data_IF_072115467307
#
_entry.id   IF_072115467307
#
_cell.length_a   1.000
_cell.length_b   1.000
_cell.length_c   1.000
_cell.angle_alpha   90.00
_cell.angle_beta   90.00
_cell.angle_gamma   90.00
#
_symmetry.space_group_name_H-M   'P 1'
#
loop_
_entity.id
_entity.type
_entity.pdbx_description
1 polymer ?
#
# COMPACT_ATOMS: atom_id res chain seq x y z
N UNK A 1 -6.85 -2.73 11.00
CA UNK A 1 -7.31 -1.87 9.43
C UNK A 1 -8.69 -1.64 10.38
N UNK A 2 -9.25 -0.32 9.68
CA UNK A 2 -10.52 -0.35 9.98
C UNK A 2 -11.34 1.40 10.33
N UNK A 3 -10.01 1.72 11.42
CA UNK A 3 -10.02 2.92 12.10
C UNK A 3 -9.81 4.28 11.24
N UNK A 4 -10.04 4.32 9.92
CA UNK A 4 -9.83 5.52 8.86
C UNK A 4 -8.72 6.24 9.24
N UNK A 5 -7.44 5.46 8.93
CA UNK A 5 -6.22 6.04 8.68
C UNK A 5 -5.52 7.29 7.37
N UNK A 6 -6.53 6.91 6.43
CA UNK A 6 -6.97 7.82 5.34
C UNK A 6 -7.43 9.01 5.55
N UNK A 7 -8.55 8.93 6.48
CA UNK A 7 -8.73 10.53 7.18
C UNK A 7 -8.26 11.20 7.42
N UNK A 8 -7.64 10.38 8.84
CA UNK A 8 -6.49 11.05 9.24
C UNK A 8 -5.59 11.34 9.34
N UNK A 9 -4.94 11.33 7.81
CA UNK A 9 -4.02 11.73 6.69
C UNK A 9 -4.44 12.53 6.03
N UNK A 10 -5.58 12.46 5.50
CA UNK A 10 -5.97 13.76 4.73
C UNK A 10 -6.55 15.04 5.25
N UNK A 11 -6.66 15.02 6.65
CA UNK A 11 -6.99 15.99 7.44
C UNK A 11 -5.73 16.85 7.86
N UNK A 12 -4.84 15.64 8.07
CA UNK A 12 -2.94 15.87 8.62
C UNK A 12 -2.45 17.42 7.39
N UNK A 13 -2.56 16.42 5.94
CA UNK A 13 -2.38 17.14 4.42
C UNK A 13 -3.09 18.55 4.58
N UNK A 14 -4.35 18.01 4.86
CA UNK A 14 -5.32 19.57 5.05
C UNK A 14 -4.62 20.57 5.83
N UNK A 15 -4.22 19.91 7.25
CA UNK A 15 -3.80 21.04 7.66
C UNK A 15 -2.81 22.19 7.25
N UNK A 16 -1.47 21.07 7.02
CA UNK A 16 -0.43 21.63 6.93
C UNK A 16 -0.60 22.70 5.84
N UNK A 17 -1.26 21.86 4.77
CA UNK A 17 -1.63 22.97 3.75
C UNK A 17 -2.04 23.85 3.84
N UNK A 18 -2.78 23.91 4.81
CA UNK A 18 -3.95 25.57 5.40
C UNK A 18 -2.76 26.33 5.90
N UNK A 19 -1.89 25.87 6.64
CA UNK A 19 -1.21 26.75 7.22
C UNK A 19 -0.32 27.33 6.41
N UNK A 20 -0.15 26.96 5.41
CA UNK A 20 0.95 27.41 4.24
C UNK A 20 -0.24 28.47 3.33
N UNK A 21 -1.04 28.07 3.06
CA UNK A 21 -2.04 29.29 2.41
C UNK A 21 -2.38 30.21 3.29
N UNK A 22 -2.24 29.98 4.51
CA UNK A 22 -2.29 31.46 5.22
C UNK A 22 -0.91 32.21 5.19
N UNK A 23 0.38 31.54 4.94
CA UNK A 23 1.05 32.37 5.21
C UNK A 23 1.74 32.52 6.17
N UNK A 24 1.77 31.46 6.61
CA UNK A 24 2.76 30.96 8.31
C UNK A 24 4.01 30.99 7.85
N UNK A 25 4.88 31.81 8.08
CA UNK A 25 6.03 32.85 8.27
C UNK A 25 7.11 31.29 9.18
N UNK A 26 6.66 30.82 9.91
CA UNK A 26 7.02 29.41 10.38
C UNK A 26 6.86 28.52 9.37
N UNK A 27 6.01 28.12 9.11
CA UNK A 27 5.86 27.31 8.12
C UNK A 27 6.70 27.49 6.47
N UNK A 28 6.73 28.55 6.10
CA UNK A 28 7.10 29.37 4.96
C UNK A 28 8.50 28.93 4.62
N UNK A 29 9.22 29.14 5.67
CA UNK A 29 11.09 28.60 5.98
C UNK A 29 11.24 27.18 6.36
N UNK A 30 10.31 26.39 6.37
CA UNK A 30 10.41 25.22 6.96
C UNK A 30 10.65 24.03 5.83
N UNK A 31 11.10 23.09 5.80
CA UNK A 31 10.69 21.75 5.45
C UNK A 31 9.99 21.40 4.04
N UNK A 32 8.42 22.28 5.04
CA UNK A 32 7.58 22.33 3.83
C UNK A 32 6.51 23.41 3.62
N UNK A 33 7.78 24.42 2.83
CA UNK A 33 7.47 25.37 2.04
C UNK A 33 6.92 24.97 0.54
N UNK A 34 7.21 23.70 0.07
CA UNK A 34 6.65 23.78 -0.90
C UNK A 34 5.17 23.34 -0.88
N UNK A 35 4.91 22.72 -0.54
CA UNK A 35 3.36 22.14 0.05
C UNK A 35 3.09 21.23 -0.85
N UNK A 36 3.96 20.07 -1.41
CA UNK A 36 4.18 19.19 -2.01
C UNK A 36 4.00 17.87 -1.07
N UNK A 37 3.11 17.73 -1.41
CA UNK A 37 2.89 15.51 -0.81
C UNK A 37 2.45 14.43 -1.40
N UNK A 38 3.72 13.42 -1.30
CA UNK A 38 3.61 12.43 -2.13
C UNK A 38 3.02 11.16 -1.17
N UNK A 39 2.07 10.49 -1.98
CA UNK A 39 1.43 9.49 -1.33
C UNK A 39 1.70 8.17 -2.22
N UNK A 40 2.60 7.28 -1.54
CA UNK A 40 3.03 6.10 -2.11
C UNK A 40 1.88 5.07 -1.94
N UNK A 41 1.37 4.19 -2.90
CA UNK A 41 -0.17 3.11 -2.24
C UNK A 41 0.07 2.16 -3.33
N UNK A 42 -0.35 1.04 -2.53
CA UNK A 42 -0.74 -0.19 -3.72
C UNK A 42 -1.72 0.12 -4.90
N UNK A 43 -1.31 -0.08 -6.36
CA UNK A 43 -1.92 0.27 -7.54
C UNK A 43 -3.42 -0.12 -7.47
N UNK A 44 -3.85 -0.73 -6.63
CA UNK A 44 -5.19 -1.14 -6.25
C UNK A 44 -6.42 -0.34 -5.69
N UNK A 45 -5.11 0.63 -5.13
CA UNK A 45 -5.95 1.26 -3.62
C UNK A 45 -5.71 2.91 -4.35
N UNK A 46 -5.09 3.36 -5.03
CA UNK A 46 -5.04 5.03 -5.49
C UNK A 46 -5.95 5.37 -6.12
N UNK A 47 -7.18 4.63 -6.40
CA UNK A 47 -8.58 5.24 -6.93
C UNK A 47 -9.39 5.53 -5.96
N UNK A 48 -9.06 4.16 -4.69
CA UNK A 48 -10.16 4.80 -3.24
C UNK A 48 -9.39 6.01 -2.84
N UNK A 49 -7.76 6.49 -2.96
CA UNK A 49 -7.01 7.55 -2.13
C UNK A 49 -7.62 8.54 -3.06
N UNK A 50 -7.75 8.74 -4.26
CA UNK A 50 -8.74 10.38 -5.05
C UNK A 50 -10.23 9.71 -4.89
N UNK A 51 -10.64 8.87 -4.72
CA UNK A 51 -11.92 9.26 -4.39
C UNK A 51 -12.25 9.70 -2.73
N UNK A 52 -11.86 9.12 -2.05
CA UNK A 52 -11.40 9.49 -0.27
C UNK A 52 -10.87 11.01 -0.24
N UNK A 53 -9.99 11.66 -0.84
CA UNK A 53 -9.44 12.83 -1.39
C UNK A 53 -10.71 13.85 -1.78
N UNK A 54 -11.40 13.25 -3.05
CA UNK A 54 -11.97 14.38 -3.67
C UNK A 54 -13.99 14.02 -2.39
N UNK A 55 -14.24 12.96 -1.54
CA UNK A 55 -15.19 13.03 -0.84
C UNK A 55 -14.75 14.02 0.25
N UNK A 56 -13.56 13.89 1.09
CA UNK A 56 -13.63 14.97 1.75
C UNK A 56 -13.16 16.85 1.70
N UNK A 57 -12.21 16.26 0.37
CA UNK A 57 -11.96 17.93 0.20
C UNK A 57 -13.04 18.69 -0.77
N UNK A 58 -13.74 17.67 -1.69
CA UNK A 58 -14.01 18.37 -3.10
C UNK A 58 -13.14 18.73 -4.03
N UNK A 59 -11.78 18.69 -4.19
CA UNK A 59 -10.87 18.41 -4.80
C UNK A 59 -10.92 17.28 -5.86
N UNK A 60 -11.18 17.71 -7.71
CA UNK A 60 -11.55 16.66 -8.18
C UNK A 60 -9.68 16.45 -8.49
N UNK A 61 -9.70 14.94 -8.53
CA UNK A 61 -8.55 14.50 -8.92
C UNK A 61 -8.05 14.90 -10.49
N UNK A 62 -7.37 15.56 -10.83
CA UNK A 62 -7.56 16.74 -12.02
C UNK A 62 -6.68 15.69 -13.22
N UNK A 63 -8.20 15.17 -13.71
CA UNK A 63 -8.26 15.27 -15.15
C UNK A 63 -8.54 15.90 -16.09
N UNK A 64 -9.43 17.15 -15.97
CA UNK A 64 -10.07 18.05 -16.93
C UNK A 64 -9.01 18.86 -17.21
N UNK A 65 -7.63 19.11 -17.00
CA UNK A 65 -6.79 20.13 -16.96
C UNK A 65 -6.06 19.75 -18.41
N UNK A 66 -6.05 18.20 -18.38
CA UNK A 66 -5.44 17.20 -19.35
C UNK A 66 -6.32 16.50 -20.27
N UNK A 67 -7.64 16.54 -19.91
CA UNK A 67 -8.59 15.99 -20.91
C UNK A 67 -9.70 17.75 -20.66
N UNK A 68 -9.62 18.15 -22.22
CA UNK A 68 -10.76 19.80 -22.64
C UNK A 68 -12.16 19.08 -23.07
N UNK A 69 -12.53 17.51 -22.73
CA UNK A 69 -13.76 16.88 -22.87
C UNK A 69 -14.13 15.93 -21.67
N UNK A 70 -14.84 16.00 -20.51
CA UNK A 70 -15.64 15.48 -20.35
C UNK A 70 -16.48 15.95 -18.95
N UNK A 71 -17.84 16.24 -19.46
CA UNK A 71 -19.03 17.16 -18.24
C UNK A 71 -19.38 15.43 -17.61
N UNK A 72 -18.90 15.41 -16.98
CA UNK A 72 -19.81 14.43 -15.97
C UNK A 72 -20.18 15.45 -14.40
N UNK A 73 -21.33 16.01 -14.20
CA UNK A 73 -21.70 16.33 -13.13
C UNK A 73 -22.46 14.81 -13.10
N UNK A 74 -21.03 14.49 -11.95
CA UNK A 74 -21.74 13.26 -11.43
C UNK A 74 -22.10 13.75 -10.07
N UNK A 75 -23.24 12.86 -9.54
CA UNK A 75 -23.93 13.21 -8.22
C UNK A 75 -23.08 13.73 -7.16
N UNK A 76 -23.19 14.73 -6.63
CA UNK A 76 -22.39 15.27 -5.26
C UNK A 76 -22.81 13.85 -4.15
N UNK A 77 -22.07 12.85 -4.27
CA UNK A 77 -22.10 11.89 -3.25
C UNK A 77 -22.25 12.73 -1.96
N UNK A 78 -23.47 12.61 -1.12
CA UNK A 78 -23.40 12.85 0.18
C UNK A 78 -22.19 12.53 0.82
N UNK A 79 -21.30 13.45 1.50
CA UNK A 79 -20.35 13.35 2.15
C UNK A 79 -21.02 12.15 3.06
N UNK A 80 -20.32 11.14 3.33
CA UNK A 80 -21.13 9.47 4.55
C UNK A 80 -20.87 10.31 6.05
N UNK A 81 -21.26 11.85 6.42
CA UNK A 81 -21.40 11.94 7.26
C UNK A 81 -22.75 11.78 7.85
N UNK A 82 -22.97 10.78 8.44
CA UNK A 82 -24.25 10.00 8.86
C UNK A 82 -25.14 10.76 8.80
N UNK A 83 -25.97 10.09 7.53
CA UNK A 83 -27.71 10.04 7.38
C UNK A 83 -27.81 9.04 8.79
N UNK A 84 -28.98 9.69 9.98
CA UNK A 84 -29.37 9.12 11.04
C UNK A 84 -30.56 8.04 10.26
N UNK A 85 -30.18 6.84 10.64
CA UNK A 85 -30.28 5.51 10.19
C UNK A 85 -32.22 5.58 10.63
N UNK A 86 -32.19 6.35 11.36
CA UNK A 86 -33.18 6.55 12.25
C UNK A 86 -34.44 7.80 12.06
N UNK A 87 -33.62 8.81 11.11
CA UNK A 87 -34.40 10.05 10.67
C UNK A 87 -33.88 10.27 9.41
N UNK A 88 -34.66 10.29 8.62
CA UNK A 88 -34.16 11.55 7.45
C UNK A 88 -34.34 12.26 7.21
N UNK A 89 -32.71 12.90 6.92
CA UNK A 89 -32.59 14.41 7.05
C UNK A 89 -33.66 15.02 6.01
N UNK A 90 -34.71 15.83 6.46
CA UNK A 90 -35.97 16.19 5.58
C UNK A 90 -35.77 17.87 6.03
N UNK A 91 -36.42 18.55 5.39
CA UNK A 91 -36.24 20.37 4.83
C UNK A 91 -35.32 20.73 5.59
N UNK A 92 -35.57 22.21 5.88
CA UNK A 92 -33.85 22.85 6.19
C UNK A 92 -33.19 22.41 6.86
N UNK A 93 -32.97 21.43 7.91
CA UNK A 93 -32.10 20.93 8.62
C UNK A 93 -31.24 19.96 8.00
N UNK A 94 -31.19 19.57 6.25
CA UNK A 94 -30.94 18.81 5.24
C UNK A 94 -30.36 19.78 4.38
N UNK A 95 -30.97 20.93 4.41
CA UNK A 95 -30.03 22.54 3.38
C UNK A 95 -29.03 23.02 4.18
N UNK A 96 -29.07 23.33 5.59
CA UNK A 96 -28.24 23.62 6.37
C UNK A 96 -26.88 22.97 6.39
N UNK A 97 -27.19 21.64 6.56
CA UNK A 97 -25.91 20.74 6.65
C UNK A 97 -25.47 20.95 5.29
N UNK A 98 -26.28 20.78 4.24
CA UNK A 98 -25.25 20.57 2.56
C UNK A 98 -24.82 21.83 2.65
N UNK A 99 -25.33 23.10 2.78
CA UNK A 99 -24.86 24.76 2.77
C UNK A 99 -23.52 24.55 3.31
N UNK A 100 -23.51 24.25 4.43
CA UNK A 100 -22.28 24.27 5.48
C UNK A 100 -21.16 23.22 4.77
N UNK A 101 -21.60 21.85 4.29
CA UNK A 101 -20.87 21.10 3.75
C UNK A 101 -20.28 21.14 2.01
N UNK A 102 -21.15 22.66 1.30
CA UNK A 102 -20.42 23.45 0.19
C UNK A 102 -19.53 24.29 0.86
N UNK A 103 -20.03 25.07 1.63
CA UNK A 103 -18.98 26.33 2.48
C UNK A 103 -17.43 25.27 2.98
N UNK A 104 -17.68 24.18 3.43
CA UNK A 104 -16.63 23.75 3.69
C UNK A 104 -15.35 22.98 2.41
N UNK A 105 -16.28 22.69 1.32
CA UNK A 105 -15.74 22.05 0.11
C UNK A 105 -14.82 23.08 -0.76
N UNK A 106 -15.91 24.40 -0.21
CA UNK A 106 -15.35 25.53 -1.12
C UNK A 106 -13.67 25.96 -0.79
N UNK A 107 -13.97 26.08 0.54
CA UNK A 107 -12.72 26.61 1.46
C UNK A 107 -11.68 25.46 1.10
N UNK A 108 -12.07 23.75 0.98
CA UNK A 108 -10.47 23.33 0.94
C UNK A 108 -10.25 23.17 -0.27
N UNK A 109 -10.97 23.40 -1.04
CA UNK A 109 -10.15 23.86 -2.57
C UNK A 109 -9.40 24.45 -2.75
N UNK A 110 -9.43 25.76 -2.21
CA UNK A 110 -8.51 26.52 -2.16
C UNK A 110 -7.15 26.37 -1.89
N UNK A 111 -7.55 25.87 -0.33
CA UNK A 111 -6.30 25.06 0.25
C UNK A 111 -5.68 23.68 -0.87
N UNK A 112 -5.98 22.61 -0.44
CA UNK A 112 -5.04 21.72 -1.37
C UNK A 112 -4.73 21.69 -3.13
N UNK A 113 -5.51 22.79 -3.37
CA UNK A 113 -4.94 23.35 -4.75
C UNK A 113 -5.11 22.13 -5.56
N UNK A 114 -4.81 21.01 -5.70
CA UNK A 114 -4.60 19.90 -6.73
C UNK A 114 -4.23 18.68 -6.07
N UNK A 115 -5.01 17.32 -6.34
CA UNK A 115 -4.73 16.01 -6.19
C UNK A 115 -4.39 15.65 -7.66
N UNK A 116 -3.16 14.73 -7.50
CA UNK A 116 -2.71 14.23 -9.22
C UNK A 116 -2.64 12.78 -8.52
N UNK A 117 -3.36 11.50 -9.46
CA UNK A 117 -3.45 10.90 -9.40
C UNK A 117 -2.11 9.96 -11.09
N UNK A 118 -0.98 9.77 -10.45
CA UNK A 118 -0.19 9.62 -11.38
C UNK A 118 -0.65 7.82 -12.17
N UNK A 119 -0.92 6.87 -11.53
CA UNK A 119 -1.32 5.59 -12.28
C UNK A 119 -2.66 5.72 -13.18
N UNK A 120 -3.20 6.82 -13.61
CA UNK A 120 -4.55 7.17 -14.32
C UNK A 120 -3.50 7.74 -15.45
N UNK A 121 -2.61 8.54 -15.45
CA UNK A 121 -1.99 8.93 -16.53
C UNK A 121 -1.35 7.92 -17.59
N UNK A 122 -1.96 7.45 -18.31
CA UNK A 122 -1.11 6.73 -19.88
C UNK A 122 -0.20 7.03 -20.50
N UNK A 123 -0.01 8.66 -20.61
CA UNK A 123 0.98 8.69 -21.81
C UNK A 123 2.32 8.95 -20.81
N UNK A 124 3.24 8.95 -21.37
CA UNK A 124 4.58 9.31 -21.06
C UNK A 124 4.76 10.93 -20.86
N UNK A 125 4.25 11.85 -21.69
CA UNK A 125 4.70 13.34 -21.83
C UNK A 125 3.72 13.81 -20.81
N UNK A 126 2.73 13.13 -20.43
CA UNK A 126 1.71 13.67 -19.99
C UNK A 126 2.04 12.99 -18.34
N UNK A 127 2.79 12.09 -17.92
CA UNK A 127 3.00 11.84 -16.30
C UNK A 127 4.46 12.99 -16.46
N UNK A 128 5.06 13.23 -17.21
CA UNK A 128 5.95 14.44 -16.86
C UNK A 128 5.30 15.71 -16.62
N UNK A 129 4.08 16.34 -17.55
CA UNK A 129 3.98 17.46 -17.22
C UNK A 129 3.09 17.40 -16.10
N UNK A 130 2.03 16.18 -15.60
CA UNK A 130 1.95 16.30 -14.35
C UNK A 130 2.87 16.27 -13.22
N UNK A 131 4.11 15.64 -12.88
CA UNK A 131 5.12 16.22 -12.27
C UNK A 131 5.72 17.64 -12.26
N UNK A 132 5.74 17.85 -13.15
CA UNK A 132 5.79 19.66 -13.32
C UNK A 132 5.12 20.48 -13.20
N UNK A 133 3.53 19.80 -13.29
CA UNK A 133 2.53 20.89 -12.53
C UNK A 133 2.35 20.55 -10.97
N UNK A 134 2.69 19.37 -10.90
CA UNK A 134 2.96 19.26 -9.06
C UNK A 134 4.00 19.99 -8.39
N UNK A 135 5.35 20.10 -8.83
CA UNK A 135 6.51 20.57 -8.76
C UNK A 135 6.02 22.13 -8.13
N UNK A 136 5.19 22.66 -9.37
CA UNK A 136 5.60 24.21 -8.90
C UNK A 136 4.24 24.72 -8.26
N UNK A 137 3.10 24.05 -8.73
CA UNK A 137 1.98 24.61 -7.63
C UNK A 137 1.82 23.94 -6.47
N UNK A 138 1.97 22.71 -5.91
CA UNK A 138 1.92 22.31 -4.96
C UNK A 138 1.05 21.03 -4.93
N UNK A 139 0.59 20.92 -3.37
CA UNK A 139 -0.42 19.67 -3.45
C UNK A 139 -0.20 18.08 -3.19
N UNK A 140 -1.40 17.27 -3.81
CA UNK A 140 -1.13 16.37 -3.37
C UNK A 140 -0.63 15.20 -4.65
N UNK A 141 0.52 14.57 -4.76
CA UNK A 141 0.56 13.48 -6.02
C UNK A 141 0.44 12.18 -4.88
N UNK A 142 -0.45 11.24 -5.78
CA UNK A 142 -1.09 10.01 -5.39
C UNK A 142 -0.11 8.92 -6.32
N UNK A 143 1.19 8.32 -6.15
CA UNK A 143 2.36 6.93 -6.79
C UNK A 143 1.38 5.89 -6.65
N UNK A 144 1.90 5.11 -7.14
CA UNK A 144 1.91 3.55 -7.14
C UNK A 144 3.79 3.24 -6.91
N UNK A 145 4.14 2.52 -5.80
CA UNK A 145 5.43 1.72 -5.33
C UNK A 145 5.91 1.40 -6.92
N UNK A 146 5.47 1.04 -8.35
CA UNK A 146 6.02 0.68 -9.20
C UNK A 146 6.51 1.66 -9.92
N UNK A 147 5.26 3.27 -10.05
CA UNK A 147 5.66 4.44 -11.22
C UNK A 147 6.70 4.88 -10.14
N UNK A 148 7.00 5.16 -8.57
CA UNK A 148 7.72 5.73 -8.12
C UNK A 148 9.28 5.21 -8.13
N UNK A 149 9.26 3.22 -8.33
CA UNK A 149 10.70 3.38 -8.48
C UNK A 149 10.74 3.46 -9.54
N UNK A 150 10.19 3.37 -10.72
CA UNK A 150 10.88 4.06 -12.04
C UNK A 150 11.14 5.05 -12.81
N UNK A 151 10.47 6.28 -12.41
CA UNK A 151 10.63 7.48 -11.85
C UNK A 151 12.14 8.34 -11.08
N UNK A 152 12.13 7.42 -9.72
CA UNK A 152 13.18 7.87 -8.91
C UNK A 152 14.76 7.03 -9.45
N UNK A 153 14.32 6.05 -10.50
CA UNK A 153 15.21 4.95 -10.54
C UNK A 153 15.91 6.00 -11.92
N UNK A 154 15.05 6.43 -12.67
CA UNK A 154 15.42 7.73 -14.23
C UNK A 154 16.50 8.83 -13.17
N UNK A 155 15.60 9.33 -12.28
CA UNK A 155 16.34 10.61 -11.56
C UNK A 155 17.59 10.39 -10.97
N UNK A 156 17.94 9.24 -10.80
CA UNK A 156 19.14 8.84 -9.75
C UNK A 156 20.18 8.04 -11.00
N UNK A 157 20.00 7.31 -11.69
CA UNK A 157 20.62 6.68 -12.87
C UNK A 157 21.08 7.11 -14.04
N UNK A 158 19.99 7.87 -14.34
CA UNK A 158 19.62 8.16 -16.30
C UNK A 158 19.58 7.12 -16.51
N UNK A 159 19.01 6.26 -16.13
CA UNK A 159 19.15 4.74 -16.95
C UNK A 159 17.14 4.23 -16.71
N UNK A 160 16.73 3.94 -17.61
CA UNK A 160 15.48 2.53 -17.78
C UNK A 160 15.83 1.70 -17.68
N UNK A 161 15.15 0.53 -17.51
CA UNK A 161 15.26 -0.82 -17.94
C UNK A 161 14.50 -1.07 -19.13
N UNK A 162 14.06 0.33 -20.26
CA UNK A 162 13.81 0.42 -21.48
C UNK A 162 14.61 0.86 -21.90
N UNK A 163 15.22 0.40 -22.78
CA UNK A 163 15.81 1.46 -24.25
C UNK A 163 16.70 2.65 -24.75
N UNK A 164 18.02 2.43 -25.11
CA UNK A 164 18.92 3.51 -25.80
C UNK A 164 18.14 4.44 -25.98
N UNK A 165 18.15 5.63 -25.99
CA UNK A 165 18.20 6.90 -27.32
C UNK A 165 18.52 8.05 -26.06
N UNK A 166 19.53 8.77 -26.50
CA UNK A 166 20.34 9.40 -25.90
C UNK A 166 20.87 10.63 -26.10
N UNK A 167 19.68 11.27 -26.34
CA UNK A 167 19.80 13.18 -26.32
C UNK A 167 18.59 13.97 -26.09
N UNK A 168 16.96 13.06 -25.99
CA UNK A 168 15.94 13.87 -25.47
C UNK A 168 15.85 13.73 -24.34
N UNK A 169 16.80 12.37 -23.88
CA UNK A 169 16.07 11.33 -22.37
C UNK A 169 17.00 12.18 -21.48
N UNK A 170 18.08 12.97 -21.85
CA UNK A 170 19.03 13.00 -20.49
C UNK A 170 18.64 14.80 -19.81
N UNK A 171 17.75 15.29 -21.01
CA UNK A 171 16.68 16.62 -20.44
C UNK A 171 16.02 15.94 -19.13
N UNK A 172 15.15 14.68 -19.41
CA UNK A 172 14.15 14.07 -18.85
C UNK A 172 14.11 13.95 -17.67
N UNK A 173 15.81 13.26 -17.54
CA UNK A 173 15.99 12.87 -16.59
C UNK A 173 16.69 13.99 -15.40
N UNK A 174 17.81 15.07 -15.93
CA UNK A 174 17.68 16.01 -15.10
C UNK A 174 16.76 16.88 -14.76
N UNK A 175 16.01 16.71 -15.60
CA UNK A 175 14.16 17.30 -14.65
C UNK A 175 13.84 16.72 -13.56
N UNK A 176 13.47 15.04 -14.04
CA UNK A 176 12.92 14.18 -12.67
C UNK A 176 14.02 13.74 -11.24
N UNK A 177 15.15 14.69 -11.32
CA UNK A 177 16.15 14.93 -10.61
C UNK A 177 15.45 15.87 -9.58
N UNK A 178 15.67 16.91 -10.58
CA UNK A 178 15.26 18.62 -9.85
C UNK A 178 13.93 18.45 -9.42
N UNK A 179 12.92 17.63 -10.02
CA UNK A 179 11.71 17.56 -9.23
C UNK A 179 11.39 16.54 -8.27
N UNK A 180 12.37 15.82 -8.22
CA UNK A 180 12.12 14.58 -6.87
C UNK A 180 13.36 14.74 -5.56
N UNK A 181 14.39 15.40 -6.16
CA UNK A 181 15.65 15.19 -5.47
C UNK A 181 16.32 16.16 -4.96
N UNK A 182 15.85 17.81 -5.99
CA UNK A 182 16.67 19.05 -5.30
C UNK A 182 15.46 19.48 -4.66
N UNK A 183 14.58 19.80 -5.00
CA UNK A 183 12.82 20.26 -5.11
C UNK A 183 12.05 19.40 -4.89
N UNK A 184 12.42 18.31 -3.80
CA UNK A 184 11.21 17.45 -3.39
C UNK A 184 10.19 17.11 -2.96
N UNK A 185 9.72 16.03 -2.49
CA UNK A 185 7.89 16.23 -1.84
C UNK A 185 8.50 16.69 -0.27
N UNK A 186 7.71 17.40 0.17
CA UNK A 186 8.13 18.39 1.04
C UNK A 186 7.51 17.32 2.60
N UNK A 187 6.55 15.99 2.38
CA UNK A 187 6.10 14.88 2.81
C UNK A 187 5.87 13.75 2.13
N UNK A 188 5.99 12.21 2.89
CA UNK A 188 6.16 11.25 1.71
C UNK A 188 5.10 10.66 3.03
N UNK A 189 3.81 9.53 2.43
CA UNK A 189 3.16 8.93 3.01
C UNK A 189 3.47 8.08 2.39
N UNK A 190 3.86 6.52 3.09
CA UNK A 190 3.79 5.45 2.36
C UNK A 190 2.61 4.60 3.16
N UNK A 191 1.52 4.05 2.19
CA UNK A 191 0.11 3.45 2.97
C UNK A 191 0.84 1.57 2.23
N UNK A 192 0.36 0.86 3.51
CA UNK A 192 1.05 -0.43 2.83
C UNK A 192 2.37 -0.24 3.24
N UNK A 193 2.73 0.17 4.30
CA UNK A 193 4.75 0.39 4.21
C UNK A 193 4.86 -0.87 4.30
N UNK A 194 4.47 -2.10 4.94
CA UNK A 194 5.22 -3.26 4.97
C UNK A 194 5.68 -3.89 3.17
N UNK A 195 4.99 -2.98 1.81
CA UNK A 195 5.58 -3.34 1.04
C UNK A 195 6.94 -3.04 0.95
N UNK A 196 7.64 -2.27 1.92
CA UNK A 196 9.18 -1.31 1.75
C UNK A 196 9.82 -2.33 3.09
N UNK A 197 9.66 -3.68 2.91
CA UNK A 197 10.15 -4.60 3.75
C UNK A 197 11.51 -4.96 3.73
N UNK A 198 12.08 -4.87 2.89
CA UNK A 198 13.57 -5.23 2.51
C UNK A 198 14.50 -3.62 2.02
N UNK A 199 15.06 -3.47 3.18
CA UNK A 199 16.19 -2.35 2.47
C UNK A 199 17.25 -2.64 1.39
N UNK A 200 17.41 -3.72 0.85
CA UNK A 200 18.45 -3.97 -0.25
C UNK A 200 17.41 -3.92 -1.60
N UNK A 201 15.75 -3.89 -0.94
CA UNK A 201 15.54 -2.86 -2.59
C UNK A 201 15.41 -2.30 -3.39
N UNK A 202 15.38 -1.81 -4.68
CA UNK A 202 16.00 -0.86 -5.36
C UNK A 202 14.71 0.31 -4.77
N UNK A 203 13.50 -0.15 -4.25
CA UNK A 203 12.26 0.58 -3.86
C UNK A 203 12.94 1.19 -2.29
N UNK A 204 13.48 1.10 -1.57
CA UNK A 204 13.66 1.01 -0.32
C UNK A 204 14.46 2.27 -0.41
N UNK A 205 15.81 1.52 -1.44
CA UNK A 205 17.06 2.01 -1.24
C UNK A 205 16.72 3.42 -2.26
N UNK A 206 15.65 3.58 -2.93
CA UNK A 206 15.14 5.15 -3.88
C UNK A 206 14.78 5.82 -3.05
N UNK A 207 13.49 5.23 -1.90
CA UNK A 207 12.50 5.77 -1.23
C UNK A 207 13.44 6.42 -0.06
N UNK A 208 15.08 5.98 0.42
CA UNK A 208 15.77 6.49 1.01
C UNK A 208 16.79 7.86 0.81
N UNK A 209 16.47 7.83 -0.72
CA UNK A 209 17.60 8.96 -1.27
C UNK A 209 16.07 10.02 -1.33
N UNK A 210 15.24 10.07 -0.95
CA UNK A 210 14.42 11.49 -1.06
C UNK A 210 14.77 12.45 0.10
N UNK A 211 14.97 13.66 -0.04
CA UNK A 211 15.80 14.53 0.83
C UNK A 211 14.72 14.80 2.15
N UNK A 212 13.34 14.19 2.30
CA UNK A 212 12.53 14.50 2.74
C UNK A 212 12.60 13.70 4.54
N UNK A 213 12.70 14.45 5.35
CA UNK A 213 12.40 13.37 6.49
C UNK A 213 11.37 13.54 6.87
N UNK A 214 10.67 14.42 6.77
CA UNK A 214 8.89 14.02 7.08
C UNK A 214 8.28 13.26 5.79
N UNK A 215 7.79 11.85 6.98
CA UNK A 215 7.89 10.55 6.83
C UNK A 215 7.17 10.04 7.42
N UNK A 216 5.79 9.88 6.65
CA UNK A 216 4.51 8.88 7.72
C UNK A 216 4.68 7.27 6.60
N UNK A 217 4.20 6.28 7.77
CA UNK A 217 4.16 4.75 7.45
C UNK A 217 2.87 4.73 7.87
N UNK A 218 1.56 3.94 6.89
CA UNK A 218 0.79 3.37 7.21
C UNK A 218 0.34 2.11 6.99
N UNK A 219 0.23 0.98 8.31
CA UNK A 219 0.06 0.05 7.90
C UNK A 219 -0.82 -0.58 8.87
N UNK A 220 -1.79 -1.81 7.92
CA UNK A 220 -2.74 -2.02 8.57
C UNK A 220 -2.54 -3.55 10.00
N UNK A 221 -1.09 -3.95 9.98
CA UNK A 221 -0.81 -5.27 10.31
C UNK A 221 0.28 -4.73 11.13
N UNK A 222 0.16 -4.71 12.59
CA UNK A 222 1.15 -4.61 13.55
C UNK A 222 1.89 -5.71 13.84
N UNK A 223 3.26 -5.69 13.90
CA UNK A 223 3.88 -6.53 14.59
C UNK A 223 3.87 -7.99 14.30
N UNK A 224 3.26 -8.43 13.32
CA UNK A 224 2.92 -10.15 12.92
C UNK A 224 3.96 -10.70 12.02
N UNK A 225 5.13 -11.07 12.27
CA UNK A 225 5.69 -12.26 11.93
C UNK A 225 7.37 -11.67 11.47
N UNK A 226 7.85 -10.27 11.18
CA UNK A 226 9.24 -10.19 10.96
C UNK A 226 9.28 -8.78 11.74
N UNK A 227 10.41 -8.81 12.71
CA UNK A 227 10.57 -7.39 13.42
C UNK A 227 11.59 -7.02 12.12
N UNK A 228 12.53 -7.59 11.47
CA UNK A 228 13.17 -6.87 10.19
C UNK A 228 12.07 -5.73 9.38
N UNK A 229 11.28 -6.16 9.58
CA UNK A 229 10.16 -5.34 8.17
C UNK A 229 10.06 -4.39 9.08
N UNK A 230 9.50 -4.50 10.77
CA UNK A 230 9.19 -3.52 11.23
C UNK A 230 10.41 -2.31 11.69
N UNK A 231 12.10 -2.90 11.48
CA UNK A 231 12.67 -2.33 11.46
C UNK A 231 13.30 -1.34 10.28
N UNK A 232 12.61 -1.80 8.96
CA UNK A 232 13.16 -1.14 7.59
C UNK A 232 12.07 -0.10 7.67
N UNK A 233 11.07 -0.55 8.24
CA UNK A 233 9.66 0.72 8.16
C UNK A 233 10.01 2.15 9.42
N UNK A 234 10.59 1.72 10.31
CA UNK A 234 11.05 2.72 11.19
C UNK A 234 12.27 3.57 10.79
N UNK A 235 13.19 2.49 9.92
CA UNK A 235 14.65 3.29 9.49
C UNK A 235 14.03 4.33 8.27
N UNK A 236 12.59 3.70 7.47
CA UNK A 236 12.47 4.53 6.32
C UNK A 236 11.99 6.08 6.88
N UNK A 237 10.83 6.02 8.13
CA UNK A 237 10.32 7.14 8.68
C UNK A 237 11.45 8.23 9.26
N UNK A 238 12.59 7.11 10.15
CA UNK A 238 13.56 8.08 11.42
C UNK A 238 14.54 6.88 10.67
N UNK A 239 15.68 7.22 9.72
CA UNK A 239 16.74 7.14 9.20
C UNK A 239 17.70 7.26 10.20
N UNK A 240 18.55 5.67 10.73
CA UNK A 240 19.34 5.74 11.85
C UNK A 240 18.98 5.63 13.36
N UNK A 241 17.95 5.65 13.58
CA UNK A 241 16.82 5.54 15.00
C UNK A 241 17.60 4.32 15.85
N UNK A 242 17.62 3.53 14.95
CA UNK A 242 17.22 1.50 15.58
C UNK A 242 18.76 1.45 14.97
N UNK A 243 19.95 2.18 14.90
CA UNK A 243 20.85 1.34 14.30
C UNK A 243 20.62 0.97 13.34
N UNK A 244 22.26 -0.05 12.91
CA UNK A 244 22.15 -0.94 11.83
C UNK A 244 21.11 -2.18 11.74
N UNK A 245 20.93 -2.31 10.62
CA UNK A 245 19.80 -3.80 11.18
C UNK A 245 20.67 -5.06 11.41
N UNK A 246 22.10 -5.29 11.19
CA UNK A 246 22.80 -6.37 11.91
C UNK A 246 23.15 -6.48 13.71
N UNK A 247 22.83 -4.73 13.75
CA UNK A 247 23.11 -5.05 15.65
C UNK A 247 21.75 -4.72 16.49
N UNK A 248 20.59 -4.29 15.58
CA UNK A 248 19.36 -4.88 15.44
C UNK A 248 18.84 -6.29 15.91
N UNK A 249 19.25 -6.87 14.61
CA UNK A 249 19.63 -8.11 14.75
C UNK A 249 19.88 -8.81 15.89
N UNK A 250 20.87 -8.90 16.19
CA UNK A 250 21.61 -8.93 17.61
C UNK A 250 21.14 -8.78 18.53
N UNK A 251 20.36 -7.50 18.85
CA UNK A 251 20.04 -7.30 20.11
C UNK A 251 18.72 -7.05 20.18
N UNK A 252 18.01 -7.56 18.98
CA UNK A 252 16.60 -8.01 19.32
C UNK A 252 15.74 -8.69 18.78
N UNK A 253 16.41 -9.26 16.96
CA UNK A 253 15.97 -10.33 16.50
C UNK A 253 16.08 -11.37 16.73
N UNK A 254 17.36 -11.76 17.45
CA UNK A 254 17.90 -12.98 17.69
C UNK A 254 17.37 -13.57 18.93
N UNK A 255 17.43 -12.66 20.01
CA UNK A 255 16.98 -12.89 21.43
C UNK A 255 15.41 -13.13 21.71
N UNK A 256 14.78 -12.59 20.67
CA UNK A 256 13.05 -12.54 20.66
C UNK A 256 12.98 -14.05 20.08
N UNK A 257 13.17 -14.27 18.80
CA UNK A 257 12.91 -15.47 18.15
C UNK A 257 13.86 -16.80 19.43
N UNK A 258 14.51 -16.56 20.16
CA UNK A 258 15.35 -18.08 20.12
C UNK A 258 13.86 -18.04 21.97
N UNK A 259 13.58 -16.89 22.59
CA UNK A 259 12.48 -17.36 23.63
C UNK A 259 11.10 -17.48 22.79
N UNK A 260 10.95 -17.96 21.59
CA UNK A 260 9.89 -17.63 21.07
C UNK A 260 8.96 -19.42 20.89
N UNK A 261 10.37 -20.63 20.72
CA UNK A 261 10.20 -21.89 20.85
C UNK A 261 9.56 -22.44 22.22
N UNK A 262 9.06 -23.67 21.91
CA UNK A 262 8.56 -24.39 22.72
C UNK A 262 8.97 -25.24 23.54
N UNK A 263 10.71 -25.14 23.43
CA UNK A 263 11.93 -25.86 24.06
C UNK A 263 12.70 -24.79 24.32
N UNK A 264 12.22 -23.16 24.41
CA UNK A 264 13.32 -22.68 24.63
C UNK A 264 13.60 -22.69 26.18
N UNK A 265 15.06 -22.39 26.77
CA UNK A 265 14.99 -22.26 28.52
C UNK A 265 14.34 -21.13 28.47
N UNK A 266 14.28 -21.33 30.47
CA UNK A 266 13.79 -20.15 31.44
C UNK A 266 14.48 -19.08 30.54
N UNK A 267 15.52 -18.64 30.74
CA UNK A 267 16.44 -17.62 30.39
C UNK A 267 16.58 -16.76 29.03
N UNK A 268 16.10 -17.30 27.86
CA UNK A 268 15.95 -17.32 26.81
C UNK A 268 13.92 -16.52 26.63
N UNK A 269 13.58 -17.13 27.63
CA UNK A 269 11.79 -16.54 27.84
C UNK A 269 11.76 -15.33 28.41
N UNK A 270 12.86 -15.14 29.36
CA UNK A 270 13.13 -14.03 30.41
C UNK A 270 13.48 -12.90 29.06
N UNK A 271 14.74 -13.01 28.36
CA UNK A 271 15.55 -12.35 27.92
C UNK A 271 14.29 -11.81 26.57
N UNK A 272 13.73 -12.67 25.72
CA UNK A 272 12.65 -12.42 25.10
C UNK A 272 11.79 -11.39 25.66
N UNK A 273 11.28 -11.95 26.73
CA UNK A 273 10.53 -11.00 27.07
C UNK A 273 10.65 -9.40 27.47
N UNK A 274 12.02 -9.09 28.00
CA UNK A 274 12.55 -8.07 28.20
C UNK A 274 13.11 -7.47 27.07
N UNK A 275 13.74 -7.71 26.06
CA UNK A 275 13.76 -7.57 24.68
C UNK A 275 12.98 -6.75 24.10
N UNK A 276 11.64 -7.87 24.17
CA UNK A 276 10.51 -7.29 23.58
C UNK A 276 9.63 -6.04 23.93
N UNK A 277 10.07 -5.54 25.29
CA UNK A 277 9.04 -4.78 26.43
C UNK A 277 10.19 -3.60 25.80
N UNK A 278 11.54 -3.41 25.98
CA UNK A 278 13.07 -2.18 25.81
C UNK A 278 12.33 -2.03 24.32
N UNK A 279 12.53 -2.62 23.10
CA UNK A 279 11.85 -2.43 22.07
C UNK A 279 10.61 -1.38 22.01
N UNK A 280 9.31 -2.08 22.56
CA UNK A 280 7.74 -1.10 22.70
C UNK A 280 8.22 -0.08 23.37
N UNK A 281 8.91 0.08 24.27
CA UNK A 281 9.01 1.08 25.28
C UNK A 281 10.31 2.43 23.81
N UNK A 282 11.08 1.71 23.56
CA UNK A 282 11.83 2.88 22.60
C UNK A 282 10.79 3.67 21.42
N UNK A 283 9.90 2.69 21.09
CA UNK A 283 9.13 2.93 19.83
C UNK A 283 7.45 3.67 20.33
N UNK A 284 7.18 3.60 21.89
CA UNK A 284 6.13 3.90 22.17
C UNK A 284 5.82 5.64 21.63
N UNK A 285 7.01 6.48 21.36
CA UNK A 285 6.62 7.36 20.84
C UNK A 285 6.85 8.20 19.95
N UNK A 286 7.37 6.90 18.77
CA UNK A 286 6.95 7.20 17.18
C UNK A 286 6.08 6.06 16.61
N UNK A 287 5.04 5.45 16.85
CA UNK A 287 4.76 4.24 16.38
C UNK A 287 2.95 4.87 17.67
N UNK A 288 2.44 5.07 16.56
CA UNK A 288 0.64 5.37 17.16
C UNK A 288 0.17 4.50 16.60
N UNK A 289 -0.50 3.21 17.86
CA UNK A 289 -1.15 1.80 17.47
C UNK A 289 -2.22 1.87 18.21
N UNK A 290 -3.37 1.86 17.24
CA UNK A 290 -5.50 2.14 17.86
C UNK A 290 -5.46 0.19 17.59
N UNK A 291 -5.86 0.15 18.75
CA UNK A 291 -6.50 -1.30 18.02
C UNK A 291 -8.40 -0.81 18.29
N UNK A 292 -8.81 -1.96 17.13
CA UNK A 292 -10.33 -1.51 16.88
C UNK A 292 -11.06 -1.72 18.23
N UNK A 293 -10.40 -1.94 19.28
CA UNK A 293 -11.64 -2.11 20.24
C UNK A 293 -12.12 -0.64 21.33
N UNK A 294 -11.28 0.28 20.61
CA UNK A 294 -12.12 1.83 20.72
C UNK A 294 -13.31 2.20 20.24
N UNK A 295 -13.72 1.40 19.30
CA UNK A 295 -15.08 1.56 18.16
C UNK A 295 -15.93 0.92 19.05
N UNK A 296 -15.82 -0.33 19.68
CA UNK A 296 -16.25 -1.43 20.33
C UNK A 296 -17.88 -0.71 20.81
N UNK A 297 -17.75 0.30 21.25
CA UNK A 297 -19.29 0.90 22.03
C UNK A 297 -19.99 1.38 20.68
N UNK A 298 -19.06 2.20 19.70
CA UNK A 298 -20.31 2.79 18.87
C UNK A 298 -20.37 1.89 17.69
N UNK A 299 -19.55 0.62 17.43
CA UNK A 299 -20.19 -0.23 16.20
C UNK A 299 -20.75 -1.19 16.66
N UNK A 300 -21.71 -2.13 15.67
CA UNK A 300 -22.20 -3.51 16.09
C UNK A 300 -21.28 -4.32 16.54
N UNK A 301 -21.43 -5.47 17.09
CA UNK A 301 -20.36 -6.20 18.01
C UNK A 301 -19.94 -7.47 16.89
N UNK A 302 -18.41 -7.13 16.21
CA UNK A 302 -18.00 -8.37 15.26
C UNK A 302 -18.25 -9.88 15.36
N UNK A 303 -19.52 -10.90 14.82
CA UNK A 303 -19.30 -12.01 15.34
C UNK A 303 -18.37 -12.58 13.71
N UNK A 304 -18.07 -13.66 14.48
CA UNK A 304 -16.94 -14.60 13.31
C UNK A 304 -17.80 -15.93 13.87
N UNK A 305 -17.97 -16.46 12.38
CA UNK A 305 -17.98 -18.42 12.27
C UNK A 305 -17.01 -18.94 11.41
N UNK A 306 -16.92 -20.07 12.13
CA UNK A 306 -15.93 -20.89 11.45
C UNK A 306 -16.76 -22.03 11.26
N UNK A 307 -17.07 -22.11 9.64
CA UNK A 307 -17.89 -23.03 9.25
C UNK A 307 -17.29 -24.46 8.74
N UNK A 308 -16.82 -25.41 9.33
CA UNK A 308 -16.13 -26.68 8.71
C UNK A 308 -17.31 -27.01 7.71
N UNK A 309 -17.12 -26.84 6.35
CA UNK A 309 -17.28 -28.26 5.56
C UNK A 309 -16.53 -29.14 5.20
N UNK A 310 -17.51 -30.32 5.52
CA UNK A 310 -17.20 -31.87 4.91
C UNK A 310 -16.59 -31.74 3.11
N UNK A 311 -15.66 -32.26 3.16
CA UNK A 311 -15.37 -32.38 1.59
C UNK A 311 -16.39 -33.59 1.17
N UNK A 312 -17.14 -33.43 -0.35
CA UNK A 312 -18.08 -34.38 -0.63
C UNK A 312 -17.20 -35.77 -1.29
N UNK A 313 -18.56 -36.79 -1.28
CA UNK A 313 -17.57 -37.75 -1.88
C UNK A 313 -16.44 -37.95 -3.64
N UNK A 314 -17.17 -37.05 -4.29
CA UNK A 314 -15.94 -36.72 -5.61
C UNK A 314 -14.94 -35.91 -5.03
N UNK A 315 -14.93 -35.12 -3.83
CA UNK A 315 -13.77 -34.28 -3.83
C UNK A 315 -12.32 -35.00 -2.91
N UNK A 316 -12.91 -36.24 -2.00
CA UNK A 316 -12.65 -36.99 -1.30
C UNK A 316 -12.19 -38.03 -2.35
N UNK A 317 -12.44 -38.45 -3.03
CA UNK A 317 -11.86 -39.05 -4.15
C UNK A 317 -10.86 -39.23 -4.91
N UNK A 318 -11.20 -37.73 -5.74
CA UNK A 318 -9.95 -36.90 -6.00
C UNK A 318 -9.00 -36.50 -5.39
N UNK A 319 -9.06 -35.96 -3.84
CA UNK A 319 -7.89 -35.83 -3.18
C UNK A 319 -6.91 -37.08 -2.74
N UNK A 320 -7.76 -38.12 -2.76
CA UNK A 320 -6.57 -39.17 -2.35
C UNK A 320 -6.29 -39.94 -3.36
N UNK A 321 -6.88 -39.63 -4.83
CA UNK A 321 -5.93 -40.26 -5.55
C UNK A 321 -4.92 -39.11 -6.01
N UNK A 322 -5.11 -37.83 -5.56
CA UNK A 322 -3.67 -37.46 -6.43
C UNK A 322 -2.72 -37.35 -5.18
N UNK A 323 -3.34 -37.61 -3.89
CA UNK A 323 -2.19 -37.60 -2.47
C UNK A 323 -1.38 -38.80 -2.95
N UNK A 324 -2.33 -39.71 -3.70
CA UNK A 324 -1.24 -41.24 -3.51
C UNK A 324 -0.72 -41.03 -4.53
N UNK A 325 -1.22 -40.28 -6.00
CA UNK A 325 0.16 -39.98 -6.84
C UNK A 325 0.81 -39.07 -6.78
N UNK A 326 1.03 -38.55 -5.43
CA UNK A 326 2.21 -37.37 -5.29
C UNK A 326 2.74 -38.10 -3.92
N UNK A 327 2.58 -39.75 -3.58
CA UNK A 327 3.24 -40.19 -2.57
C UNK A 327 4.16 -41.72 -3.46
N UNK A 328 4.10 -41.51 -4.72
CA UNK A 328 4.11 -42.52 -5.79
C UNK A 328 3.78 -44.06 -4.79
N UNK A 329 2.22 -44.30 -4.38
CA UNK A 329 1.67 -45.10 -3.80
C UNK A 329 1.43 -45.81 -4.89
N UNK A 330 1.04 -44.83 -6.00
CA UNK A 330 -0.19 -45.67 -7.04
C UNK A 330 0.99 -47.02 -8.44
N UNK A 331 0.57 -47.80 -8.63
CA UNK A 331 0.93 -49.09 -8.90
C UNK A 331 0.78 -48.24 -10.95
N UNK A 332 2.01 -48.41 -11.26
CA UNK A 332 1.90 -48.24 -12.72
C UNK A 332 2.53 -46.90 -13.17
N UNK A 333 2.66 -45.93 -12.19
CA UNK A 333 3.41 -44.21 -12.45
C UNK A 333 4.58 -44.45 -11.87
N UNK A 334 5.84 -44.51 -12.53
CA UNK A 334 7.16 -44.42 -12.62
C UNK A 334 7.60 -42.98 -11.83
N UNK A 335 8.44 -43.28 -10.64
CA UNK A 335 8.68 -42.21 -9.75
C UNK A 335 9.32 -41.26 -10.86
N UNK A 336 8.44 -40.14 -11.38
CA UNK A 336 9.09 -39.01 -11.71
C UNK A 336 9.59 -38.25 -10.61
N UNK A 337 10.77 -37.49 -10.13
CA UNK A 337 11.01 -36.48 -9.50
C UNK A 337 9.89 -35.20 -9.15
N UNK A 338 9.11 -35.92 -8.24
CA UNK A 338 7.82 -35.07 -7.50
C UNK A 338 8.25 -34.28 -6.53
N UNK A 339 9.25 -34.38 -5.89
CA UNK A 339 9.75 -34.14 -4.45
C UNK A 339 10.78 -32.74 -4.49
N UNK A 340 10.73 -32.77 -5.81
CA UNK A 340 11.80 -31.30 -5.50
C UNK A 340 10.91 -29.86 -5.34
N UNK A 341 11.33 -29.31 -4.19
CA UNK A 341 10.15 -28.34 -3.04
C UNK A 341 10.07 -26.95 -4.19
N UNK A 342 10.55 -26.73 -5.58
CA UNK A 342 9.66 -25.49 -5.88
C UNK A 342 8.16 -26.26 -7.10
N UNK A 343 7.78 -27.66 -6.87
CA UNK A 343 6.82 -28.16 -7.31
C UNK A 343 5.54 -27.89 -6.22
N UNK A 344 5.90 -28.11 -4.98
CA UNK A 344 5.03 -28.13 -3.29
C UNK A 344 4.16 -27.22 -3.62
N UNK A 345 4.12 -26.04 -3.71
CA UNK A 345 3.39 -24.97 -3.50
C UNK A 345 2.37 -25.11 -4.76
N UNK A 346 2.58 -25.93 -6.16
CA UNK A 346 1.93 -26.35 -7.46
C UNK A 346 0.56 -27.48 -6.54
N UNK A 347 1.47 -28.09 -5.98
CA UNK A 347 0.49 -29.68 -5.22
C UNK A 347 -0.23 -28.52 -4.55
N UNK A 348 -0.24 -27.73 -3.52
CA UNK A 348 -0.93 -26.81 -2.78
C UNK A 348 -2.19 -26.39 -3.27
N UNK A 349 -1.60 -25.72 -4.49
CA UNK A 349 -2.87 -24.78 -5.37
C UNK A 349 -3.91 -26.19 -5.76
N UNK A 350 -3.72 -27.40 -6.27
CA UNK A 350 -4.30 -27.89 -6.84
C UNK A 350 -4.91 -28.70 -5.84
N UNK A 351 -4.60 -29.34 -4.72
CA UNK A 351 -5.24 -29.95 -3.61
C UNK A 351 -6.80 -28.39 -2.92
N UNK A 352 -6.19 -27.31 -3.24
CA UNK A 352 -7.00 -26.16 -2.86
C UNK A 352 -7.79 -25.89 -3.69
N UNK A 353 -7.59 -26.37 -5.12
CA UNK A 353 -8.61 -26.15 -6.43
C UNK A 353 -9.34 -26.64 -6.32
N UNK A 354 -9.52 -28.62 -5.48
CA UNK A 354 -10.30 -30.40 -5.49
C UNK A 354 -10.82 -29.14 -4.20
N UNK A 355 -10.52 -28.77 -3.31
CA UNK A 355 -11.29 -28.86 -2.11
C UNK A 355 -12.24 -27.44 -2.14
N UNK A 356 -11.87 -26.67 -3.39
CA UNK A 356 -12.61 -25.48 -3.57
C UNK A 356 -14.16 -25.69 -4.80
N UNK A 357 -14.07 -26.63 -5.39
CA UNK A 357 -15.02 -27.03 -6.61
C UNK A 357 -14.32 -28.16 -7.58
N UNK A 358 -14.86 -29.19 -7.89
CA UNK A 358 -14.20 -30.04 -8.66
C UNK A 358 -14.43 -29.83 -10.19
N UNK A 359 -15.02 -28.92 -10.50
CA UNK A 359 -15.36 -27.85 -11.59
C UNK A 359 -14.41 -27.32 -12.28
N UNK A 360 -13.96 -26.97 -10.95
CA UNK A 360 -12.45 -25.85 -11.26
C UNK A 360 -11.08 -26.83 -11.93
N UNK A 361 -10.89 -28.15 -11.56
CA UNK A 361 -10.07 -29.23 -11.75
C UNK A 361 -10.34 -29.18 -13.24
N UNK A 362 -11.54 -29.53 -13.67
CA UNK A 362 -12.04 -29.65 -15.15
C UNK A 362 -11.46 -29.19 -15.87
N UNK A 363 -11.58 -27.88 -16.06
CA UNK A 363 -11.50 -26.84 -16.52
C UNK A 363 -10.09 -26.35 -16.50
N UNK A 364 -9.32 -26.41 -15.64
CA UNK A 364 -7.99 -26.74 -15.78
C UNK A 364 -7.55 -27.98 -16.56
N UNK A 365 -7.91 -28.98 -16.46
CA UNK A 365 -7.29 -30.29 -17.68
C UNK A 365 -7.82 -29.96 -18.79
N UNK A 366 -9.44 -29.46 -19.28
CA UNK A 366 -9.33 -29.10 -20.83
C UNK A 366 -8.55 -28.09 -21.05
N UNK A 367 -7.94 -26.54 -20.54
CA UNK A 367 -7.14 -25.91 -20.87
C UNK A 367 -5.42 -26.57 -21.00
N UNK A 368 -5.20 -27.20 -20.14
CA UNK A 368 -4.39 -28.01 -20.85
C UNK A 368 -4.48 -28.93 -21.86
N UNK A 369 -5.40 -29.30 -22.26
CA UNK A 369 -5.40 -30.14 -23.41
C UNK A 369 -5.58 -29.38 -24.58
N UNK A 370 -6.27 -28.28 -24.64
CA UNK A 370 -6.06 -27.27 -25.68
C UNK A 370 -4.38 -26.85 -25.89
N UNK A 371 -3.80 -26.65 -24.71
CA UNK A 371 -2.66 -25.83 -25.19
C UNK A 371 -1.43 -27.10 -25.30
N UNK A 372 -1.82 -28.30 -25.11
CA UNK A 372 -1.28 -29.18 -25.95
C UNK A 372 -1.61 -29.64 -27.08
N UNK A 373 -2.80 -29.29 -28.16
CA UNK A 373 -3.19 -29.70 -29.27
C UNK A 373 -2.28 -28.51 -30.15
N UNK A 374 -2.60 -27.16 -29.50
CA UNK A 374 -1.80 -26.03 -30.54
C UNK A 374 -0.62 -26.06 -30.30
N UNK A 375 0.39 -26.41 -29.40
CA UNK A 375 1.76 -26.76 -29.88
C UNK A 375 2.01 -28.03 -30.61
N UNK A 376 1.08 -28.99 -30.87
CA UNK A 376 0.98 -30.34 -31.56
C UNK A 376 0.79 -29.52 -33.32
N UNK A 377 0.08 -28.50 -33.38
CA UNK A 377 -0.54 -28.39 -34.53
C UNK A 377 0.86 -27.46 -35.34
N UNK A 378 1.59 -27.06 -34.54
CA UNK A 378 2.80 -26.43 -34.85
C UNK A 378 3.76 -26.80 -35.32
N UNK A 379 3.96 -27.98 -35.31
CA UNK A 379 4.94 -28.77 -36.21
C UNK A 379 4.03 -29.58 -37.04
#
# INVERSE_FOLDING_TARGET
>A
MGLGKTLQTISLVYTLLNEIHHGNQNFANSIFSGGRVLILCPVTVQANWASEFWKWTGVDHNLSTIRKYMAVDGPLLPAPFDIPTGRALVGAERQRILETVRTVRSESKQVVKQVINYGLIKSPKDRLAALRLWHSRGGVMIMGYSGFRDVMHGAVYGKSSFGSAKSNNDRVWQELRMIMLDNGPSLVIADEGHTIKNPKTKLAMLANMLPTKARICLTGYPLQNNLEEYWTMVDFCFPGYLGNISDFRNNYVNPIKNGLYADSSPADRRMSTLMMRTLQKLLDKLVDRRDSNILSHQLPRKVEYVISCPLTAMQTSLYERYLAAFLGIMPGVQNTSLSSNEKLFRHGMVLLTICNHPAVCRTLLDLHRQQRESKGSKH
#
